data_IF_030136272040
#
_entry.id   IF_030136272040
#
_cell.length_a   1.000
_cell.length_b   1.000
_cell.length_c   1.000
_cell.angle_alpha   90.00
_cell.angle_beta   90.00
_cell.angle_gamma   90.00
#
_symmetry.space_group_name_H-M   'P 1'
#
loop_
_entity.id
_entity.type
_entity.pdbx_description
1 polymer ?
#
# COMPACT_ATOMS: atom_id res chain seq x y z
N UNK A 1 -13.67 11.94 -11.08
CA UNK A 1 -14.44 12.28 -10.01
C UNK A 1 -15.07 10.65 -9.40
N UNK A 2 -14.36 10.15 -8.01
CA UNK A 2 -14.95 9.07 -7.41
C UNK A 2 -16.03 9.44 -6.16
N UNK A 3 -16.54 10.30 -6.79
CA UNK A 3 -18.25 10.44 -5.82
C UNK A 3 -18.92 9.14 -5.98
N UNK A 4 -19.60 8.89 -5.06
CA UNK A 4 -20.56 7.66 -4.51
C UNK A 4 -21.49 7.97 -5.83
N UNK A 5 -21.69 9.28 -6.33
CA UNK A 5 -22.82 9.51 -7.43
C UNK A 5 -22.31 9.00 -8.66
N UNK A 6 -21.41 8.35 -8.73
CA UNK A 6 -21.02 7.55 -10.39
C UNK A 6 -21.46 6.57 -10.03
N UNK A 7 -22.36 5.46 -10.95
CA UNK A 7 -22.61 4.22 -10.77
C UNK A 7 -22.46 3.83 -12.03
N UNK A 8 -21.43 4.15 -13.05
CA UNK A 8 -20.60 3.68 -13.84
C UNK A 8 -19.54 2.67 -13.51
N UNK A 9 -19.39 1.24 -14.09
CA UNK A 9 -19.27 0.24 -13.42
C UNK A 9 -18.27 -0.38 -15.09
N UNK A 10 -16.82 -0.08 -15.53
CA UNK A 10 -16.35 -0.34 -16.37
C UNK A 10 -16.90 -1.87 -17.30
N UNK A 11 -16.87 -1.95 -17.81
CA UNK A 11 -17.30 -3.47 -18.50
C UNK A 11 -15.75 -3.96 -18.46
N UNK A 12 -16.39 -5.04 -18.49
CA UNK A 12 -15.23 -6.16 -18.31
C UNK A 12 -13.71 -6.30 -19.28
N UNK A 13 -14.22 -6.26 -20.27
CA UNK A 13 -13.11 -6.35 -21.74
C UNK A 13 -12.56 -4.81 -21.16
N UNK A 14 -13.17 -3.65 -20.86
CA UNK A 14 -12.35 -2.57 -20.62
C UNK A 14 -10.77 -2.58 -19.81
N UNK A 15 -11.33 -3.42 -18.78
CA UNK A 15 -10.41 -3.73 -17.67
C UNK A 15 -9.44 -4.77 -18.05
N UNK A 16 -9.78 -5.93 -18.98
CA UNK A 16 -8.86 -6.89 -18.98
C UNK A 16 -7.91 -5.65 -20.24
N UNK A 17 -8.42 -5.16 -20.92
CA UNK A 17 -7.65 -4.15 -21.86
C UNK A 17 -6.65 -3.60 -21.21
N UNK A 18 -6.86 -2.93 -20.17
CA UNK A 18 -5.94 -2.31 -19.31
C UNK A 18 -5.03 -3.13 -18.71
N UNK A 19 -5.61 -4.25 -18.09
CA UNK A 19 -4.59 -5.42 -17.11
C UNK A 19 -3.54 -5.59 -18.34
N UNK A 20 -4.12 -5.92 -19.84
CA UNK A 20 -3.25 -6.34 -20.68
C UNK A 20 -1.67 -5.20 -21.27
N UNK A 21 -2.30 -3.95 -20.84
CA UNK A 21 -1.49 -2.59 -20.99
C UNK A 21 -0.31 -2.67 -20.13
N UNK A 22 -0.67 -3.23 -19.00
CA UNK A 22 0.35 -3.24 -17.50
C UNK A 22 1.32 -4.08 -18.07
N UNK A 23 1.26 -5.45 -18.13
CA UNK A 23 1.20 -6.48 -18.81
C UNK A 23 2.62 -6.59 -19.76
N UNK A 24 2.41 -5.43 -20.78
CA UNK A 24 3.09 -5.54 -21.80
C UNK A 24 3.76 -4.28 -21.64
N UNK A 25 4.06 -3.29 -20.69
CA UNK A 25 4.81 -1.96 -19.81
C UNK A 25 5.92 -3.13 -19.11
N UNK A 26 5.35 -3.82 -18.20
CA UNK A 26 6.26 -4.22 -17.41
C UNK A 26 6.66 -5.80 -17.33
N UNK A 27 6.39 -6.46 -18.58
CA UNK A 27 6.17 -8.15 -18.76
C UNK A 27 6.00 -8.97 -17.39
N UNK A 28 5.81 -8.67 -15.91
CA UNK A 28 5.83 -9.33 -14.94
C UNK A 28 5.64 -8.14 -13.65
N UNK A 29 4.09 -7.76 -13.77
CA UNK A 29 4.44 -6.87 -12.74
C UNK A 29 4.65 -7.81 -11.31
N UNK A 30 5.05 -6.66 -10.91
CA UNK A 30 5.02 -7.14 -9.03
C UNK A 30 3.41 -6.83 -8.29
N UNK A 31 3.08 -6.18 -8.78
CA UNK A 31 2.33 -6.00 -8.05
C UNK A 31 0.75 -4.90 -8.39
N UNK A 32 -0.56 -5.52 -8.88
CA UNK A 32 -1.99 -4.96 -9.29
C UNK A 32 -2.45 -4.68 -7.87
N UNK A 33 -2.84 -3.56 -8.20
CA UNK A 33 -4.27 -2.91 -6.89
C UNK A 33 -5.82 -2.76 -7.77
N UNK A 34 -6.90 -3.45 -7.22
CA UNK A 34 -7.60 -3.53 -7.78
C UNK A 34 -8.56 -2.24 -6.72
N UNK A 35 -8.55 -1.24 -7.47
CA UNK A 35 -8.91 0.15 -6.49
C UNK A 35 -10.09 0.94 -7.41
N UNK A 36 -10.48 2.43 -6.65
CA UNK A 36 -11.64 2.65 -7.26
C UNK A 36 -12.30 3.55 -6.24
N UNK A 37 -13.81 3.54 -6.51
CA UNK A 37 -14.27 4.35 -4.75
C UNK A 37 -14.38 2.95 -4.00
N UNK A 38 -15.29 1.91 -4.14
CA UNK A 38 -15.73 0.63 -3.72
C UNK A 38 -16.08 -0.49 -4.74
N UNK A 39 -14.10 -1.42 -4.85
CA UNK A 39 -14.54 -2.27 -6.32
C UNK A 39 -15.10 -3.31 -5.73
N UNK A 40 -15.49 -3.44 -4.83
CA UNK A 40 -16.24 -4.66 -4.12
C UNK A 40 -17.51 -4.65 -4.25
N UNK A 41 -18.40 -3.21 -5.07
CA UNK A 41 -19.33 -3.04 -5.29
C UNK A 41 -19.86 -3.95 -7.21
N UNK A 42 -18.73 -3.79 -7.49
CA UNK A 42 -18.83 -4.44 -9.02
C UNK A 42 -19.64 -5.54 -9.10
N UNK A 43 -20.39 -5.75 -10.20
CA UNK A 43 -20.83 -7.14 -10.01
C UNK A 43 -20.19 -7.91 -10.32
N UNK A 44 -19.03 -7.50 -11.22
CA UNK A 44 -18.30 -8.80 -11.69
C UNK A 44 -16.82 -8.86 -10.58
N UNK A 45 -16.91 -8.31 -9.62
CA UNK A 45 -15.16 -8.00 -8.74
C UNK A 45 -14.63 -9.60 -9.14
N UNK A 46 -15.37 -11.25 -8.91
CA UNK A 46 -14.77 -12.01 -8.80
C UNK A 46 -14.00 -12.35 -10.14
N UNK A 47 -14.66 -11.75 -11.23
CA UNK A 47 -14.35 -12.22 -12.30
C UNK A 47 -12.92 -11.10 -13.00
N UNK A 48 -12.94 -9.96 -12.18
CA UNK A 48 -11.45 -9.04 -12.67
C UNK A 48 -10.84 -9.79 -11.63
N UNK A 49 -10.85 -10.38 -10.40
CA UNK A 49 -10.22 -11.00 -10.11
C UNK A 49 -9.28 -11.94 -10.29
N UNK A 50 -9.91 -12.86 -11.00
CA UNK A 50 -9.68 -13.72 -11.38
C UNK A 50 -9.22 -13.86 -13.14
N UNK A 51 -9.04 -12.65 -13.64
CA UNK A 51 -8.45 -12.18 -15.13
C UNK A 51 -7.13 -11.70 -14.14
N UNK A 52 -7.24 -11.06 -13.33
CA UNK A 52 -5.76 -10.68 -12.92
C UNK A 52 -4.84 -12.15 -12.41
N UNK A 53 -5.29 -12.64 -11.79
CA UNK A 53 -4.53 -14.33 -11.55
C UNK A 53 -4.33 -15.02 -12.49
N UNK A 54 -5.20 -14.50 -13.83
CA UNK A 54 -4.47 -15.27 -15.07
C UNK A 54 -3.69 -14.74 -15.55
N UNK A 55 -2.90 -13.85 -15.47
CA UNK A 55 -1.63 -12.82 -15.92
C UNK A 55 -0.94 -13.35 -15.45
N UNK A 56 0.86 -12.94 -15.90
CA UNK A 56 2.36 -13.32 -14.97
C UNK A 56 2.11 -11.60 -13.75
N UNK A 57 1.14 -11.66 -12.94
CA UNK A 57 1.24 -10.27 -11.80
C UNK A 57 1.28 -11.48 -10.78
N UNK A 58 2.09 -10.82 -10.07
CA UNK A 58 3.30 -11.78 -8.66
C UNK A 58 1.90 -11.37 -7.38
N UNK A 59 1.90 -10.38 -7.45
CA UNK A 59 1.25 -9.88 -6.09
C UNK A 59 -0.28 -9.58 -6.62
N UNK A 60 -1.00 -9.87 -5.97
CA UNK A 60 -2.62 -9.24 -6.45
C UNK A 60 -3.14 -8.33 -4.78
N UNK A 61 -3.69 -7.54 -4.77
CA UNK A 61 -4.19 -6.29 -3.95
C UNK A 61 -5.58 -6.35 -4.14
N UNK A 62 -6.66 -6.25 -3.51
CA UNK A 62 -7.93 -5.38 -3.32
C UNK A 62 -8.53 -4.51 -2.30
N UNK A 63 -8.36 -3.36 -2.97
CA UNK A 63 -8.57 -1.94 -1.70
C UNK A 63 -9.99 -2.02 -1.91
N UNK A 64 -10.13 -1.89 -0.03
CA UNK A 64 -12.10 -1.75 -0.02
C UNK A 64 -12.00 -1.19 1.57
N UNK A 65 -13.26 -0.57 1.18
CA UNK A 65 -13.95 0.20 2.78
C UNK A 65 -14.49 -1.00 3.39
N UNK A 66 -14.84 -2.85 3.56
CA UNK A 66 -14.65 -3.84 4.21
C UNK A 66 -16.22 -3.73 4.86
N UNK A 67 -16.92 -2.79 4.08
CA UNK A 67 -18.74 -3.23 4.69
C UNK A 67 -18.87 -4.04 3.93
N UNK A 68 -18.63 -4.43 2.42
CA UNK A 68 -18.84 -6.57 2.34
C UNK A 68 -18.09 -7.27 3.02
N UNK A 69 -17.35 -7.25 3.17
CA UNK A 69 -16.36 -8.30 3.75
C UNK A 69 -16.91 -8.18 5.17
N UNK A 70 -17.72 -7.56 5.90
CA UNK A 70 -17.95 -7.55 7.55
C UNK A 70 -19.57 -8.28 7.44
N UNK A 71 -20.43 -7.75 6.04
CA UNK A 71 -21.59 -8.49 6.00
C UNK A 71 -22.00 -9.86 5.07
N UNK A 72 -20.84 -10.29 4.67
CA UNK A 72 -21.15 -11.36 3.44
C UNK A 72 -19.97 -12.48 3.77
N UNK A 73 -20.18 -13.50 4.74
CA UNK A 73 -18.81 -14.15 4.65
C UNK A 73 -18.72 -15.28 3.79
N UNK A 74 -19.99 -15.29 2.74
CA UNK A 74 -19.61 -16.13 1.67
C UNK A 74 -18.38 -15.25 0.75
N UNK A 75 -18.68 -14.32 0.70
CA UNK A 75 -17.42 -13.61 -0.22
C UNK A 75 -16.34 -13.52 0.43
N UNK A 76 -15.74 -13.73 1.24
CA UNK A 76 -15.06 -13.41 2.30
C UNK A 76 -14.14 -15.40 1.40
N UNK A 77 -15.05 -16.03 1.41
CA UNK A 77 -15.07 -17.81 1.31
C UNK A 77 -14.15 -17.33 0.32
N UNK A 78 -15.27 -16.95 -0.86
CA UNK A 78 -14.23 -16.53 -2.24
C UNK A 78 -13.04 -16.21 -2.33
N UNK A 79 -13.08 -15.12 -1.80
CA UNK A 79 -12.07 -14.08 -1.66
C UNK A 79 -10.70 -15.10 -1.26
N UNK A 80 -10.97 -15.98 -0.45
CA UNK A 80 -9.98 -16.84 -0.17
C UNK A 80 -9.16 -17.69 -0.72
N UNK A 81 -9.62 -18.03 -2.01
CA UNK A 81 -9.52 -18.77 -2.65
C UNK A 81 -8.48 -18.33 -3.73
N UNK A 82 -8.19 -16.68 -3.89
CA UNK A 82 -6.91 -16.50 -4.54
C UNK A 82 -5.63 -16.17 -3.83
N UNK A 83 -5.82 -17.28 -2.76
CA UNK A 83 -4.49 -17.06 -2.18
C UNK A 83 -3.37 -18.33 -2.86
N UNK A 84 -2.52 -18.02 -3.08
CA UNK A 84 -1.33 -17.03 -2.59
C UNK A 84 -1.16 -16.06 -3.49
N UNK A 85 -0.37 -14.89 -2.79
CA UNK A 85 -0.23 -13.66 -3.46
C UNK A 85 -1.30 -12.99 -3.73
N UNK A 86 -2.04 -12.53 -3.01
CA UNK A 86 -3.57 -12.29 -2.44
C UNK A 86 -3.22 -11.29 -1.63
N UNK A 87 -4.25 -10.13 -1.25
CA UNK A 87 -4.27 -9.24 0.21
C UNK A 87 -5.25 -8.22 -0.01
N UNK A 88 -5.73 -7.95 0.97
CA UNK A 88 -6.85 -7.15 1.05
C UNK A 88 -6.24 -5.93 1.77
N UNK A 89 -6.18 -4.53 1.18
CA UNK A 89 -5.92 -3.58 1.08
C UNK A 89 -7.14 -2.43 2.10
N UNK A 90 -7.10 -2.94 3.03
CA UNK A 90 -8.46 -2.32 4.20
C UNK A 90 -7.93 -0.94 4.93
N UNK A 91 -9.04 -0.19 4.75
CA UNK A 91 -9.27 1.03 4.69
C UNK A 91 -9.92 1.06 6.23
N UNK A 92 -8.37 1.67 7.09
CA UNK A 92 -9.31 1.75 8.70
C UNK A 92 -8.05 3.55 9.06
N UNK A 93 -8.92 4.06 8.99
CA UNK A 93 -8.42 5.40 9.37
C UNK A 93 -8.72 5.64 10.89
N UNK A 94 -8.80 5.23 11.83
CA UNK A 94 -9.27 5.98 13.22
C UNK A 94 -9.63 4.53 14.11
N UNK A 95 -9.19 4.50 15.47
CA UNK A 95 -10.19 3.86 16.30
C UNK A 95 -10.93 4.89 16.88
N UNK A 96 -11.40 6.03 16.52
CA UNK A 96 -12.21 7.06 17.70
C UNK A 96 -13.40 7.31 16.13
N UNK A 97 -14.43 6.94 16.92
CA UNK A 97 -15.85 7.26 15.77
C UNK A 97 -15.83 8.57 15.38
N UNK A 98 -15.37 9.84 15.78
CA UNK A 98 -15.28 11.42 15.65
C UNK A 98 -14.33 11.40 14.35
N UNK A 99 -13.12 11.28 14.36
CA UNK A 99 -12.83 11.06 13.35
C UNK A 99 -13.24 10.69 11.90
N UNK A 100 -13.19 9.18 12.55
CA UNK A 100 -14.08 8.35 11.49
C UNK A 100 -14.89 9.26 10.66
N UNK A 101 -15.85 10.00 11.57
CA UNK A 101 -16.78 10.52 10.99
C UNK A 101 -16.45 12.06 9.91
N UNK A 102 -15.58 12.48 10.56
CA UNK A 102 -14.91 13.72 9.83
C UNK A 102 -14.06 12.97 8.35
N UNK A 103 -13.62 12.18 8.46
CA UNK A 103 -12.64 11.62 7.08
C UNK A 103 -13.62 10.78 6.42
N UNK A 104 -14.36 10.44 6.98
CA UNK A 104 -15.66 9.32 5.62
C UNK A 104 -16.90 10.03 6.19
N UNK A 105 -17.46 10.55 6.79
CA UNK A 105 -18.81 10.47 6.96
C UNK A 105 -19.55 9.56 7.81
N UNK A 106 -18.92 9.01 8.58
CA UNK A 106 -19.86 7.81 9.21
C UNK A 106 -19.24 7.20 10.01
N UNK A 107 -19.77 7.04 11.14
CA UNK A 107 -19.16 5.32 12.37
C UNK A 107 -18.90 4.53 11.21
N UNK A 108 -18.01 4.06 11.43
CA UNK A 108 -17.29 2.64 10.75
C UNK A 108 -16.63 1.63 12.14
N UNK A 109 -16.53 2.22 13.02
CA UNK A 109 -15.78 1.09 14.06
C UNK A 109 -15.87 -0.44 14.17
N UNK A 110 -17.19 -0.36 14.03
CA UNK A 110 -18.12 -1.99 14.07
C UNK A 110 -17.58 -2.69 12.94
N UNK A 111 -17.71 -1.75 11.58
CA UNK A 111 -17.73 -2.33 10.34
C UNK A 111 -16.21 -2.63 10.31
N UNK A 112 -15.00 -2.23 10.70
CA UNK A 112 -14.00 -2.87 10.84
C UNK A 112 -13.46 -3.53 11.83
N UNK A 113 -14.04 -3.76 12.95
CA UNK A 113 -13.89 -5.14 13.87
C UNK A 113 -14.63 -6.13 13.02
N UNK A 114 -15.88 -5.78 12.69
CA UNK A 114 -16.65 -7.67 11.83
C UNK A 114 -15.78 -7.86 10.28
N UNK A 115 -15.42 -6.67 9.92
CA UNK A 115 -14.49 -6.91 8.56
C UNK A 115 -13.06 -7.92 8.46
N UNK A 116 -12.79 -7.79 10.03
CA UNK A 116 -11.13 -8.30 10.52
C UNK A 116 -11.33 -9.43 10.86
N UNK A 117 -12.87 -9.58 11.97
CA UNK A 117 -13.41 -11.08 11.85
C UNK A 117 -13.19 -12.06 10.96
N UNK A 118 -14.08 -11.88 9.59
CA UNK A 118 -14.24 -12.60 8.77
C UNK A 118 -12.75 -12.76 8.04
N UNK A 119 -12.05 -11.79 7.83
CA UNK A 119 -10.83 -12.09 7.62
C UNK A 119 -10.01 -13.08 8.25
N UNK A 120 -10.20 -12.33 9.55
CA UNK A 120 -9.52 -13.55 10.14
C UNK A 120 -9.22 -15.24 10.60
N UNK A 121 -10.79 -15.71 9.76
CA UNK A 121 -11.02 -16.47 9.78
C UNK A 121 -10.89 -17.57 8.99
N UNK A 122 -10.48 -16.56 8.00
CA UNK A 122 -9.44 -17.24 6.30
C UNK A 122 -8.26 -16.93 6.25
N UNK A 123 -7.59 -16.36 7.57
CA UNK A 123 -6.02 -15.78 7.37
C UNK A 123 -5.92 -15.15 6.48
N UNK A 124 -7.18 -14.25 5.68
CA UNK A 124 -6.42 -13.06 4.35
C UNK A 124 -5.84 -12.64 4.82
N UNK A 125 -4.29 -12.39 4.27
CA UNK A 125 -3.41 -11.49 4.56
C UNK A 125 -4.30 -9.94 4.09
N UNK A 126 -3.72 -9.02 5.21
CA UNK A 126 -4.49 -7.72 5.34
C UNK A 126 -3.45 -6.73 5.96
N UNK A 127 -3.48 -5.65 4.58
CA UNK A 127 -2.85 -4.29 5.67
C UNK A 127 -3.51 -3.44 5.98
N UNK A 128 -3.81 -2.75 6.54
CA UNK A 128 -4.04 -1.76 7.34
C UNK A 128 -3.72 -0.31 6.45
N UNK A 129 -4.73 0.59 6.31
CA UNK A 129 -4.42 1.66 5.35
C UNK A 129 -5.35 3.14 6.53
N UNK A 130 -4.56 3.44 6.40
CA UNK A 130 -4.66 4.56 7.43
C UNK A 130 -4.19 5.81 6.93
N UNK A 131 -5.22 7.11 6.28
CA UNK A 131 -5.30 8.29 6.04
C UNK A 131 -5.07 9.01 7.28
N UNK A 132 -4.08 9.86 7.19
CA UNK A 132 -3.77 10.57 8.23
C UNK A 132 -4.00 12.01 8.41
N UNK A 133 -4.49 12.85 9.10
CA UNK A 133 -4.58 14.16 9.28
C UNK A 133 -4.57 14.76 10.70
N UNK A 134 -3.67 15.92 10.36
CA UNK A 134 -3.54 16.42 11.46
C UNK A 134 -4.35 17.07 12.43
N UNK A 135 -4.30 16.83 13.68
CA UNK A 135 -5.51 17.32 14.71
C UNK A 135 -6.65 16.77 14.53
N UNK A 136 -7.02 15.50 13.70
CA UNK A 136 -7.89 14.69 13.66
C UNK A 136 -7.48 12.93 13.94
N UNK A 137 -6.52 11.79 14.11
CA UNK A 137 -6.08 11.06 14.20
C UNK A 137 -4.23 10.40 13.98
N UNK A 138 -4.06 11.94 13.79
CA UNK A 138 -2.17 11.55 14.20
C UNK A 138 -1.80 11.26 15.37
N UNK A 139 -2.37 11.45 16.07
CA UNK A 139 -2.02 11.10 17.97
C UNK A 139 -2.32 9.39 18.16
N UNK A 140 -3.07 8.59 17.40
CA UNK A 140 -3.45 7.37 17.08
C UNK A 140 -2.53 6.31 16.36
N UNK A 141 -1.23 6.96 16.02
CA UNK A 141 -0.47 5.91 14.79
C UNK A 141 0.22 5.11 15.75
N UNK A 142 0.70 5.08 17.57
CA UNK A 142 0.78 3.93 17.59
C UNK A 142 0.06 2.97 18.04
N UNK A 143 -1.03 3.53 18.45
CA UNK A 143 -1.85 2.46 19.06
C UNK A 143 -2.71 1.71 17.78
N UNK A 144 -2.70 2.13 16.77
CA UNK A 144 -3.20 1.83 15.57
C UNK A 144 -2.32 0.39 15.06
N UNK A 145 -1.20 0.39 15.25
CA UNK A 145 0.15 -0.50 15.23
C UNK A 145 -0.13 -1.52 16.21
N UNK A 146 -0.32 -1.27 17.52
CA UNK A 146 -0.69 -1.94 18.83
C UNK A 146 -1.75 -3.03 18.13
N UNK A 147 -2.59 -2.22 17.71
CA UNK A 147 -4.26 -2.65 16.98
C UNK A 147 -3.88 -3.83 16.08
N UNK A 148 -2.75 -3.26 15.30
CA UNK A 148 -2.86 -4.60 14.03
C UNK A 148 -2.08 -5.81 14.55
N UNK A 149 -1.46 -5.54 15.91
CA UNK A 149 -0.56 -6.88 16.19
C UNK A 149 -1.90 -7.63 16.95
N UNK A 150 -2.76 -7.38 17.20
CA UNK A 150 -4.02 -8.28 17.94
C UNK A 150 -4.64 -9.22 16.80
N UNK A 151 -4.88 -8.48 15.37
CA UNK A 151 -4.83 -9.71 14.60
C UNK A 151 -4.22 -10.53 13.92
N UNK A 152 -4.05 -11.74 13.64
CA UNK A 152 -2.96 -12.59 13.33
C UNK A 152 -3.69 -12.78 11.32
N UNK A 153 -4.45 -11.86 10.57
CA UNK A 153 -4.06 -11.84 9.41
C UNK A 153 -3.56 -10.38 8.71
N UNK A 154 -3.60 -9.61 9.78
CA UNK A 154 -2.87 -8.41 9.23
C UNK A 154 -1.70 -8.40 9.12
N UNK A 155 -0.80 -8.14 8.58
CA UNK A 155 0.54 -8.11 7.67
C UNK A 155 1.25 -6.96 8.23
N UNK A 156 0.55 -5.49 8.55
CA UNK A 156 1.24 -4.44 8.75
C UNK A 156 0.14 -3.36 8.31
N UNK A 157 0.45 -2.21 8.38
CA UNK A 157 -0.12 -0.48 8.20
C UNK A 157 0.60 0.19 7.69
N UNK A 158 -0.31 0.96 6.71
CA UNK A 158 0.40 1.45 5.87
C UNK A 158 -0.04 3.04 6.26
N UNK A 159 0.40 4.01 6.47
CA UNK A 159 0.19 5.59 6.74
C UNK A 159 0.36 6.25 5.44
N UNK A 160 -0.83 6.97 5.47
CA UNK A 160 -1.03 8.05 3.97
C UNK A 160 -1.12 9.45 4.66
N UNK A 161 -0.14 10.34 4.63
CA UNK A 161 -0.33 11.57 4.92
C UNK A 161 -1.93 11.92 4.36
N UNK A 162 -3.23 13.12 4.42
CA UNK A 162 -4.06 13.49 3.79
C UNK A 162 -3.41 14.06 2.83
N UNK A 163 -4.11 13.98 1.62
CA UNK A 163 -4.16 15.27 0.07
C UNK A 163 -5.08 15.33 -0.20
N UNK A 164 -5.33 16.97 -0.70
CA UNK A 164 -5.90 17.97 -1.55
C UNK A 164 -6.61 17.10 -2.41
N UNK A 165 -7.64 16.04 -2.73
CA UNK A 165 -7.28 15.40 -4.07
C UNK A 165 -9.20 14.63 -3.72
N UNK A 166 -10.19 15.27 -4.71
CA UNK A 166 -11.06 15.12 -4.70
C UNK A 166 -12.12 15.48 -3.80
N UNK A 167 -12.51 14.78 -2.83
CA UNK A 167 -13.82 15.01 -1.64
C UNK A 167 -12.78 15.49 -0.35
N UNK A 168 -12.70 16.70 -0.14
CA UNK A 168 -11.96 16.98 1.14
C UNK A 168 -12.43 18.29 1.24
N UNK A 169 -13.62 18.17 2.07
CA UNK A 169 -14.29 19.53 2.61
C UNK A 169 -13.59 20.01 3.75
N UNK A 170 -13.64 21.30 3.96
CA UNK A 170 -13.32 22.09 5.35
C UNK A 170 -11.25 21.82 5.21
N UNK A 171 -11.36 21.69 4.03
CA UNK A 171 -9.61 21.22 4.40
C UNK A 171 -9.19 22.83 4.27
N UNK A 172 -8.04 22.37 5.64
CA UNK A 172 -6.97 24.17 5.25
C UNK A 172 -5.79 23.44 5.40
N UNK A 173 -4.63 23.43 4.45
CA UNK A 173 -3.59 22.69 4.42
C UNK A 173 -2.89 23.66 5.62
N UNK A 174 -2.55 24.78 6.11
CA UNK A 174 -1.82 25.06 7.57
C UNK A 174 -2.08 24.01 8.76
N UNK A 175 -3.39 23.93 8.61
CA UNK A 175 -4.22 22.88 9.55
C UNK A 175 -3.69 21.86 9.87
N UNK A 176 -3.87 20.91 8.69
CA UNK A 176 -4.97 19.93 8.36
C UNK A 176 -3.70 18.78 7.70
N UNK A 177 -2.49 19.52 7.12
CA UNK A 177 -1.58 18.84 6.39
C UNK A 177 -1.01 17.84 7.55
N UNK A 178 0.25 16.73 6.97
CA UNK A 178 1.13 15.97 8.05
C UNK A 178 1.98 15.59 6.81
N UNK A 179 3.13 15.16 6.97
CA UNK A 179 4.38 14.86 5.60
C UNK A 179 4.62 13.21 6.56
N UNK A 180 5.58 12.80 5.70
CA UNK A 180 6.18 11.35 6.03
C UNK A 180 7.13 11.56 6.89
N UNK A 181 7.83 12.81 7.01
CA UNK A 181 9.17 12.91 8.21
C UNK A 181 8.38 12.75 9.63
N UNK A 182 6.62 13.59 9.73
CA UNK A 182 6.36 14.02 10.95
C UNK A 182 5.47 12.69 11.13
N UNK A 183 5.21 11.86 10.35
CA UNK A 183 4.40 10.53 10.57
C UNK A 183 5.33 9.60 11.70
N UNK A 184 6.70 9.52 10.29
CA UNK A 184 7.36 8.95 11.16
C UNK A 184 7.61 9.09 12.75
N UNK A 185 8.50 10.41 12.56
CA UNK A 185 8.45 10.79 13.88
C UNK A 185 7.34 10.20 15.12
N UNK A 186 6.27 10.53 14.88
CA UNK A 186 5.21 10.52 15.74
C UNK A 186 5.21 9.07 16.02
N UNK A 187 5.29 8.19 15.51
CA UNK A 187 5.33 6.50 15.45
C UNK A 187 6.16 6.09 16.49
N UNK A 188 8.11 6.52 16.18
CA UNK A 188 9.06 6.81 17.12
C UNK A 188 8.13 7.49 18.56
N UNK A 189 8.06 8.66 18.38
CA UNK A 189 7.49 9.26 20.07
C UNK A 189 6.21 8.37 20.90
N UNK A 190 5.67 7.71 20.14
CA UNK A 190 4.32 6.59 20.41
C UNK A 190 4.98 5.74 21.60
N UNK A 191 6.50 5.30 21.10
CA UNK A 191 6.94 4.09 22.10
C UNK A 191 7.02 3.31 21.59
N UNK A 192 6.18 2.62 19.80
CA UNK A 192 6.35 1.45 19.42
C UNK A 192 7.49 0.63 19.59
N UNK A 193 7.57 -0.47 19.16
CA UNK A 193 8.95 -1.57 19.04
C UNK A 193 9.95 -1.03 17.84
N UNK A 194 9.03 0.38 16.71
CA UNK A 194 9.94 0.48 15.19
C UNK A 194 10.40 1.95 16.50
N UNK A 195 12.26 1.92 16.24
CA UNK A 195 12.76 3.04 16.73
C UNK A 195 13.23 3.76 15.49
N UNK A 196 14.24 4.75 15.61
CA UNK A 196 14.83 5.68 14.83
C UNK A 196 15.09 5.15 13.73
N UNK A 197 16.19 3.84 14.13
CA UNK A 197 16.89 3.04 12.50
C UNK A 197 15.70 2.39 11.94
N UNK A 198 14.45 2.32 11.93
CA UNK A 198 13.49 1.05 11.91
C UNK A 198 12.69 1.42 10.58
N UNK A 199 12.61 2.60 10.42
CA UNK A 199 11.42 3.32 9.24
C UNK A 199 12.38 4.13 8.60
N UNK A 200 12.86 3.22 7.45
CA UNK A 200 14.09 4.36 6.63
C UNK A 200 13.23 4.32 5.31
N UNK A 201 13.70 5.59 4.91
CA UNK A 201 13.29 6.44 3.01
C UNK A 201 13.76 4.96 2.19
N UNK A 202 13.13 4.91 0.86
CA UNK A 202 13.37 4.09 0.18
C UNK A 202 14.04 5.09 -0.78
N UNK A 203 15.07 4.15 -1.65
CA UNK A 203 16.17 5.08 -2.46
C UNK A 203 15.41 4.91 -3.68
N UNK A 204 14.09 4.50 -3.92
CA UNK A 204 13.73 5.12 -5.52
C UNK A 204 12.52 5.94 -5.11
N UNK A 205 11.86 6.57 -3.84
CA UNK A 205 11.65 7.78 -3.99
C UNK A 205 11.28 8.07 -2.62
N UNK A 206 12.72 8.72 -1.66
CA UNK A 206 12.93 8.72 -0.72
C UNK A 206 12.43 9.49 0.36
N UNK A 207 11.69 10.61 -0.41
CA UNK A 207 10.56 11.91 0.33
C UNK A 207 9.31 11.80 0.04
N UNK A 208 8.65 10.49 -0.75
CA UNK A 208 7.09 9.51 -0.67
C UNK A 208 7.11 8.51 -0.29
N UNK A 209 8.00 7.76 -0.12
CA UNK A 209 8.17 6.30 0.76
C UNK A 209 9.04 6.25 2.14
N UNK A 210 8.50 5.62 2.76
CA UNK A 210 9.31 5.00 3.90
C UNK A 210 8.78 3.79 4.42
N UNK A 211 9.83 3.02 5.05
CA UNK A 211 9.60 1.48 5.05
C UNK A 211 10.02 0.83 6.00
N UNK A 212 9.24 0.10 7.59
CA UNK A 212 9.96 -0.54 8.25
C UNK A 212 9.52 -1.98 8.29
N UNK A 213 9.97 -3.27 8.74
CA UNK A 213 10.02 -4.31 8.35
C UNK A 213 10.23 -4.53 10.12
N UNK A 214 9.50 -6.11 10.64
CA UNK A 214 9.64 -6.21 11.81
C UNK A 214 9.00 -8.18 11.68
N UNK A 215 10.04 -8.74 12.66
CA UNK A 215 9.36 -9.90 12.79
C UNK A 215 8.63 -10.25 14.07
N UNK A 216 7.62 -11.28 13.70
CA UNK A 216 5.93 -11.29 14.70
C UNK A 216 5.79 -12.27 15.34
N UNK A 217 6.45 -12.30 16.56
CA UNK A 217 5.67 -13.89 17.15
C UNK A 217 4.39 -13.08 17.97
N UNK A 218 3.29 -13.91 17.88
CA UNK A 218 1.95 -13.58 17.98
C UNK A 218 1.41 -11.73 18.17
N UNK A 219 1.66 -10.83 18.95
CA UNK A 219 2.04 -9.84 19.75
C UNK A 219 2.95 -9.22 19.81
N UNK A 220 4.23 -9.66 19.84
CA UNK A 220 5.31 -8.92 19.83
C UNK A 220 6.09 -8.93 18.87
N UNK A 221 6.84 -7.26 18.33
CA UNK A 221 7.08 -7.82 17.25
C UNK A 221 9.17 -7.03 17.56
N UNK A 222 9.80 -7.57 16.64
CA UNK A 222 11.31 -7.04 16.72
C UNK A 222 11.38 -6.46 15.33
N UNK A 223 12.02 -5.31 14.55
CA UNK A 223 12.26 -4.54 14.06
C UNK A 223 13.48 -4.99 13.53
N UNK A 224 13.74 -5.03 11.88
CA UNK A 224 14.70 -5.60 11.64
C UNK A 224 15.67 -4.60 10.77
N UNK A 225 14.96 -3.63 10.45
CA UNK A 225 15.44 -2.84 9.46
C UNK A 225 16.48 -2.35 9.60
N UNK A 226 16.40 -1.49 11.28
CA UNK A 226 17.95 -1.00 11.58
C UNK A 226 19.02 -1.95 11.56
N UNK A 227 19.06 -3.20 11.19
CA UNK A 227 19.76 -4.21 11.21
C UNK A 227 20.53 -4.10 9.99
N UNK A 228 20.59 -3.84 9.06
CA UNK A 228 20.89 -3.55 7.79
C UNK A 228 21.71 -2.24 7.58
N UNK A 229 22.55 -2.30 7.28
CA UNK A 229 23.96 -1.37 6.89
C UNK A 229 23.39 -0.49 5.69
N UNK A 230 23.43 0.91 6.13
CA UNK A 230 22.79 1.98 5.65
C UNK A 230 23.02 2.10 3.83
N UNK A 231 24.53 1.78 3.45
CA UNK A 231 25.19 1.88 2.25
C UNK A 231 24.56 0.52 1.51
N UNK A 232 24.12 -0.29 2.26
CA UNK A 232 23.48 -1.23 1.57
C UNK A 232 22.22 -1.59 0.98
N UNK A 233 21.68 -0.52 1.47
CA UNK A 233 20.63 -0.22 1.22
C UNK A 233 20.55 0.83 0.01
N UNK A 234 21.47 1.76 0.07
CA UNK A 234 21.49 2.89 -0.65
C UNK A 234 22.57 2.51 -2.41
N UNK A 235 23.51 1.38 -2.18
CA UNK A 235 24.16 1.16 -3.56
C UNK A 235 23.24 0.37 -4.29
N UNK A 236 22.38 -0.47 -3.77
CA UNK A 236 21.68 -1.66 -4.15
C UNK A 236 20.30 -1.30 -4.75
N UNK A 237 20.03 -0.26 -4.79
CA UNK A 237 18.31 0.59 -5.09
C UNK A 237 18.79 1.77 -6.56
N UNK A 238 19.25 1.40 -7.91
CA UNK A 238 19.04 2.42 -8.92
C UNK A 238 17.71 1.67 -9.41
N UNK A 239 16.70 2.84 -9.06
CA UNK A 239 15.50 2.93 -9.50
C UNK A 239 14.37 0.90 -9.51
N UNK A 240 14.76 0.41 -8.28
CA UNK A 240 13.89 -0.58 -8.18
C UNK A 240 12.84 -0.37 -6.61
N UNK A 241 11.74 -0.46 -7.20
CA UNK A 241 10.99 -0.80 -5.69
C UNK A 241 11.54 -2.83 -4.87
N UNK A 242 12.16 -3.19 -6.04
CA UNK A 242 12.47 -4.36 -6.00
C UNK A 242 14.04 -4.88 -6.03
N UNK A 243 13.85 -5.51 -4.37
CA UNK A 243 15.30 -5.70 -3.75
C UNK A 243 15.95 -6.56 -4.78
N UNK A 244 15.19 -7.03 -6.24
CA UNK A 244 15.59 -8.20 -6.89
C UNK A 244 17.07 -8.35 -7.71
N UNK A 245 17.86 -7.43 -7.52
CA UNK A 245 18.70 -7.42 -8.79
C UNK A 245 20.03 -7.51 -8.09
N UNK A 246 20.51 -8.02 -6.83
CA UNK A 246 22.00 -7.68 -5.72
C UNK A 246 22.33 -9.41 -4.63
N UNK A 247 22.87 -10.49 -5.41
CA UNK A 247 22.86 -11.27 -4.95
C UNK A 247 23.91 -10.84 -3.52
N UNK A 248 24.58 -10.02 -3.62
CA UNK A 248 25.97 -9.81 -2.63
C UNK A 248 25.41 -9.56 -1.08
N UNK A 249 23.96 -8.45 -1.68
CA UNK A 249 23.23 -8.21 -0.68
C UNK A 249 22.99 -9.26 0.82
N UNK A 250 22.06 -10.01 -0.22
CA UNK A 250 21.57 -11.26 0.31
C UNK A 250 22.75 -12.20 0.65
N UNK A 251 23.97 -12.61 0.43
CA UNK A 251 25.39 -13.05 1.27
C UNK A 251 25.88 -12.22 2.58
N UNK A 252 25.66 -10.96 2.16
CA UNK A 252 26.15 -10.23 3.56
C UNK A 252 25.07 -10.25 4.36
N UNK A 253 23.70 -10.41 4.24
CA UNK A 253 22.46 -10.41 5.53
C UNK A 253 22.52 -11.71 6.23
N UNK A 254 23.21 -12.71 4.87
CA UNK A 254 23.04 -14.18 5.59
C UNK A 254 24.09 -14.28 6.47
N UNK A 255 25.37 -13.61 6.73
CA UNK A 255 26.48 -13.83 6.88
C UNK A 255 26.43 -13.03 8.49
N UNK A 256 25.47 -12.00 8.38
CA UNK A 256 25.37 -11.21 9.63
C UNK A 256 24.15 -11.89 10.41
N UNK A 257 23.45 -12.90 10.19
CA UNK A 257 22.39 -13.86 10.75
C UNK A 257 22.87 -14.97 11.12
N UNK A 258 24.18 -15.39 10.04
CA UNK A 258 24.97 -16.84 10.38
C UNK A 258 25.77 -16.52 11.64
N UNK A 259 26.73 -15.45 11.77
CA UNK A 259 27.47 -15.31 13.12
C UNK A 259 26.53 -15.23 13.98
N UNK A 260 25.18 -15.51 14.54
CA UNK A 260 24.42 -14.83 15.73
C UNK A 260 24.31 -15.76 15.95
N UNK A 261 23.20 -16.90 15.51
CA UNK A 261 23.28 -18.04 15.60
C UNK A 261 24.47 -19.10 14.86
N UNK A 262 25.25 -19.63 15.97
CA UNK A 262 26.01 -21.23 15.44
C UNK A 262 25.58 -22.08 16.15
N UNK A 263 23.96 -22.21 16.06
CA UNK A 263 23.11 -23.20 16.34
C UNK A 263 22.06 -23.42 15.17
N UNK A 264 22.11 -23.98 14.09
CA UNK A 264 20.99 -24.47 13.47
C UNK A 264 20.07 -23.56 12.20
N UNK A 265 21.12 -23.76 11.01
CA UNK A 265 20.06 -23.92 9.60
C UNK A 265 19.52 -22.83 9.23
N UNK A 266 20.03 -20.85 9.45
CA UNK A 266 19.07 -20.14 8.90
C UNK A 266 19.42 -19.85 7.75
N UNK A 267 19.80 -20.55 6.47
CA UNK A 267 20.00 -20.42 4.98
C UNK A 267 18.69 -20.31 4.17
N UNK A 268 17.33 -20.83 4.71
CA UNK A 268 16.13 -21.22 3.71
C UNK A 268 15.15 -19.92 4.54
N UNK A 269 15.50 -19.57 5.62
CA UNK A 269 14.36 -18.60 6.14
C UNK A 269 14.21 -17.64 5.56
N UNK A 270 15.24 -16.94 5.01
CA UNK A 270 15.26 -15.36 4.57
C UNK A 270 14.69 -14.65 3.38
N UNK A 271 14.80 -15.95 2.39
CA UNK A 271 14.08 -15.62 1.19
C UNK A 271 12.67 -14.98 0.87
N UNK A 272 11.96 -14.88 1.76
CA UNK A 272 10.54 -14.47 1.27
C UNK A 272 10.70 -12.79 2.44
N UNK A 273 11.47 -12.47 2.60
CA UNK A 273 11.54 -11.34 3.37
C UNK A 273 11.08 -10.13 2.61
N UNK A 274 11.19 -9.92 1.50
CA UNK A 274 11.21 -8.69 0.41
C UNK A 274 10.31 -9.36 0.00
N UNK A 275 8.94 -8.18 -0.22
CA UNK A 275 7.99 -8.36 -0.81
C UNK A 275 7.64 -8.21 -2.54
N UNK A 276 8.99 -8.92 -3.24
CA UNK A 276 8.77 -8.98 -4.64
C UNK A 276 9.51 -10.32 -5.22
N UNK A 277 9.93 -11.36 -4.51
CA UNK A 277 10.35 -12.47 -5.43
C UNK A 277 9.32 -13.72 -4.79
N UNK A 278 9.00 -14.48 -5.65
CA UNK A 278 8.46 -15.79 -5.85
C UNK A 278 9.69 -16.63 -7.19
N UNK A 279 9.66 -17.77 -6.16
CA UNK A 279 10.74 -18.91 -6.90
C UNK A 279 11.89 -19.89 -6.52
N UNK A 280 11.77 -20.17 -5.45
CA UNK A 280 12.74 -21.64 -4.67
C UNK A 280 11.48 -22.00 -3.65
N UNK A 281 11.56 -23.35 -3.89
CA UNK A 281 10.91 -24.44 -2.80
C UNK A 281 12.32 -24.45 -1.50
N UNK A 282 11.05 -24.54 -0.10
CA UNK A 282 12.25 -24.56 1.41
C UNK A 282 11.51 -24.98 2.59
N UNK A 283 11.99 -26.12 2.74
CA UNK A 283 11.20 -27.41 4.16
C UNK A 283 11.03 -26.10 5.52
N UNK A 284 9.99 -25.95 6.03
CA UNK A 284 9.85 -26.12 7.50
C UNK A 284 10.51 -24.94 8.50
N UNK A 285 8.93 -24.07 8.55
CA UNK A 285 8.91 -23.24 9.96
C UNK A 285 8.82 -21.82 10.24
N UNK A 286 9.21 -21.19 8.73
CA UNK A 286 8.79 -19.86 9.45
C UNK A 286 8.42 -19.35 7.91
N UNK A 287 7.19 -18.47 8.10
CA UNK A 287 6.34 -18.04 6.65
C UNK A 287 5.61 -16.68 6.96
N UNK A 288 5.21 -16.23 6.07
CA UNK A 288 4.56 -14.91 5.55
C UNK A 288 4.39 -13.73 6.95
N UNK A 289 3.28 -14.65 7.63
CA UNK A 289 2.24 -14.41 9.22
C UNK A 289 3.74 -14.12 10.04
N UNK A 290 4.50 -14.58 9.87
CA UNK A 290 5.65 -13.54 11.09
C UNK A 290 5.90 -12.76 10.62
N UNK A 291 5.67 -12.06 9.14
CA UNK A 291 6.74 -10.42 8.90
C UNK A 291 5.63 -9.44 9.29
N UNK A 292 5.68 -8.36 9.86
CA UNK A 292 5.10 -7.26 9.73
C UNK A 292 5.74 -6.00 9.42
N UNK A 293 5.08 -5.38 8.43
CA UNK A 293 5.75 -4.24 7.94
C UNK A 293 4.62 -2.91 8.46
N UNK A 294 5.74 -1.63 8.80
CA UNK A 294 5.30 -0.35 8.13
C UNK A 294 5.57 0.30 6.86
N UNK A 295 5.09 0.72 6.70
CA UNK A 295 4.81 2.04 5.50
C UNK A 295 4.26 2.94 5.64
N UNK A 296 4.56 3.75 4.86
CA UNK A 296 4.70 5.91 4.95
C UNK A 296 4.54 6.26 3.06
N UNK A 297 3.12 6.36 2.78
CA UNK A 297 3.41 6.45 1.17
C UNK A 297 2.35 7.95 1.24
N UNK A 298 3.66 9.11 1.45
CA UNK A 298 3.35 10.39 0.83
C UNK A 298 2.72 11.07 -0.73
N UNK A 299 1.59 10.73 -1.01
CA UNK A 299 1.63 11.15 -2.14
C UNK A 299 1.40 12.53 -2.97
N UNK A 300 1.76 13.14 -4.05
CA UNK A 300 1.38 14.82 -4.47
C UNK A 300 0.39 14.88 -4.34
N UNK A 301 -0.05 16.32 -3.92
CA UNK A 301 -0.94 17.00 -4.57
C UNK A 301 -0.92 18.76 -4.58
N UNK A 302 -1.70 19.72 -5.06
CA UNK A 302 -1.50 21.03 -5.51
C UNK A 302 -0.77 21.90 -4.68
N UNK A 303 -0.48 21.59 -3.42
CA UNK A 303 0.44 21.94 -2.19
C UNK A 303 1.87 21.59 -2.30
N UNK A 304 2.15 20.21 -2.26
CA UNK A 304 3.43 19.94 -2.53
C UNK A 304 3.95 19.52 -4.09
N UNK A 305 3.26 19.70 -4.98
CA UNK A 305 4.05 18.99 -6.00
C UNK A 305 5.33 19.87 -6.34
N UNK A 306 5.76 18.29 -7.35
CA UNK A 306 7.41 18.51 -7.17
C UNK A 306 7.51 17.55 -8.28
N UNK A 307 8.24 18.06 -9.28
CA UNK A 307 8.16 17.45 -10.74
C UNK A 307 9.06 15.89 -10.41
N UNK A 308 10.19 16.20 -9.75
CA UNK A 308 11.29 15.62 -9.62
C UNK A 308 10.94 14.23 -8.49
N UNK A 309 9.92 14.35 -7.85
CA UNK A 309 9.11 13.35 -7.01
C UNK A 309 8.00 12.47 -8.29
N UNK A 310 7.72 13.23 -9.03
CA UNK A 310 6.91 12.42 -9.78
C UNK A 310 7.62 11.67 -10.88
N UNK A 311 8.79 11.68 -11.35
CA UNK A 311 9.10 11.10 -12.13
C UNK A 311 9.90 9.56 -11.45
N UNK A 312 10.01 9.92 -10.24
CA UNK A 312 10.11 8.56 -9.18
C UNK A 312 9.05 8.40 -8.83
N UNK A 313 7.40 8.23 -8.93
CA UNK A 313 6.56 7.76 -8.72
C UNK A 313 6.60 6.66 -9.40
N UNK A 314 6.18 5.13 -8.18
CA UNK A 314 6.36 3.75 -8.84
C UNK A 314 4.64 3.63 -9.10
N UNK A 315 3.94 4.07 -8.29
CA UNK A 315 2.25 3.84 -8.37
C UNK A 315 1.73 4.33 -9.49
N UNK A 316 0.69 3.52 -10.15
CA UNK A 316 0.68 4.39 -11.42
C UNK A 316 -0.88 3.40 -11.56
N UNK A 317 -2.06 4.43 -12.52
CA UNK A 317 -3.07 4.35 -12.57
C UNK A 317 -2.65 3.60 -13.92
N UNK A 318 -3.48 2.80 -14.52
CA UNK A 318 -3.39 2.33 -15.96
C UNK A 318 -5.29 3.05 -16.53
N UNK A 319 -4.86 3.62 -17.35
CA UNK A 319 -6.16 4.02 -17.94
C UNK A 319 -6.65 3.25 -19.25
N UNK A 320 -7.77 3.12 -19.37
CA UNK A 320 -8.86 2.79 -20.48
C UNK A 320 -8.02 3.05 -22.03
N UNK A 321 -6.97 3.77 -22.06
CA UNK A 321 -6.39 3.95 -23.55
C UNK A 321 -5.17 3.14 -23.26
N UNK A 322 -4.82 2.83 -22.04
CA UNK A 322 -3.50 1.60 -21.43
C UNK A 322 -2.59 2.62 -21.52
N UNK A 323 -2.63 3.91 -21.51
CA UNK A 323 -1.16 4.84 -20.86
C UNK A 323 -1.28 4.10 -19.05
N UNK A 324 0.18 4.65 -18.72
CA UNK A 324 0.49 4.25 -17.51
C UNK A 324 0.38 5.79 -16.57
N UNK A 325 -0.16 6.62 -15.62
CA UNK A 325 -0.14 7.76 -15.46
C UNK A 325 0.43 7.83 -13.75
N UNK A 326 1.21 8.34 -13.62
CA UNK A 326 1.87 8.48 -11.83
C UNK A 326 -0.07 9.20 -11.07
N UNK A 327 -0.07 7.85 -10.14
CA UNK A 327 -1.09 8.38 -8.92
C UNK A 327 -1.39 10.07 -8.54
N UNK A 328 0.09 10.61 -8.39
CA UNK A 328 -0.05 12.01 -8.18
C UNK A 328 -0.15 13.25 -9.49
N UNK A 329 0.22 12.61 -10.89
CA UNK A 329 -0.08 13.77 -11.46
C UNK A 329 -1.76 13.52 -12.06
N UNK A 330 -2.26 11.59 -11.70
CA UNK A 330 -3.69 11.29 -12.15
C UNK A 330 -4.52 12.19 -11.51
N UNK A 331 -4.38 12.41 -10.10
CA UNK A 331 -5.40 12.75 -9.11
C UNK A 331 -5.44 14.38 -9.45
N UNK A 332 -4.31 15.01 -9.88
CA UNK A 332 -4.26 16.56 -9.94
C UNK A 332 -4.38 16.80 -11.47
N UNK A 333 -4.49 16.20 -12.49
CA UNK A 333 -4.55 16.15 -13.56
C UNK A 333 -5.72 15.89 -14.91
N UNK A 334 -5.70 14.47 -13.93
CA UNK A 334 -6.33 13.40 -15.19
C UNK A 334 -7.95 13.01 -14.68
N UNK A 335 -7.92 12.85 -13.64
CA UNK A 335 -9.00 12.01 -13.08
C UNK A 335 -10.65 12.91 -13.66
N UNK A 336 -10.58 13.90 -13.79
CA UNK A 336 -11.71 14.88 -14.16
C UNK A 336 -11.93 15.30 -15.68
N UNK A 337 -10.54 15.12 -16.51
CA UNK A 337 -10.69 15.44 -17.74
C UNK A 337 -10.11 16.71 -17.95
N UNK A 338 -10.11 17.30 -16.47
CA UNK A 338 -8.73 18.76 -16.37
C UNK A 338 -8.08 19.07 -17.68
N UNK A 339 -7.17 17.89 -17.48
CA UNK A 339 -6.06 17.59 -18.63
C UNK A 339 -6.12 17.86 -20.45
N UNK A 340 -7.74 17.70 -21.13
CA UNK A 340 -8.10 18.14 -21.98
C UNK A 340 -8.13 19.74 -22.11
N UNK A 341 -9.05 19.65 -21.14
CA UNK A 341 -8.77 21.47 -20.64
C UNK A 341 -7.93 22.02 -21.03
N UNK A 342 -6.88 21.74 -20.30
CA UNK A 342 -5.13 22.62 -19.69
C UNK A 342 -4.81 22.46 -21.65
N UNK A 343 -4.91 21.40 -22.39
CA UNK A 343 -4.12 21.07 -23.64
C UNK A 343 -4.78 22.02 -24.51
N UNK A 344 -5.67 22.25 -24.10
CA UNK A 344 -6.47 22.80 -25.22
C UNK A 344 -6.49 24.78 -25.15
N UNK A 345 -6.34 25.23 -23.95
CA UNK A 345 -5.92 26.44 -23.88
C UNK A 345 -4.22 26.91 -24.23
N UNK A 346 -3.25 25.72 -23.33
CA UNK A 346 -1.71 25.90 -24.10
C UNK A 346 -1.66 25.88 -25.33
N UNK A 347 -2.48 25.14 -26.26
CA UNK A 347 -2.61 25.28 -28.10
C UNK A 347 -3.05 26.28 -28.33
N UNK A 348 -3.68 27.30 -27.62
CA UNK A 348 -4.40 28.38 -28.24
C UNK A 348 -3.49 29.74 -27.72
N UNK A 349 -2.61 29.20 -26.54
CA UNK A 349 -1.46 30.67 -26.73
C UNK A 349 -0.92 30.17 -27.32
N UNK A 350 -0.07 28.99 -27.85
CA UNK A 350 0.94 29.23 -28.50
C UNK A 350 0.44 29.42 -30.05
N UNK A 351 -0.71 29.61 -30.61
CA UNK A 351 -1.30 29.79 -31.56
C UNK A 351 -0.88 31.57 -31.50
N UNK A 352 -0.94 32.29 -30.57
CA UNK A 352 -0.94 33.96 -30.11
C UNK A 352 -0.02 34.28 -30.02
N UNK A 353 1.28 33.66 -30.57
CA UNK A 353 2.77 34.00 -30.33
C UNK A 353 3.42 33.61 -31.27
#
# INVERSE_FOLDING_TARGET
>A
DSSPARSFHRPLPEIEAMMDALVRSEGEPDLLQISGGEPTLHPQILDILRLAKARPIRHLMLNTNGIRIAREPEFVAELAQFKPGFEIYLQFDSLKPAALQTLRGADLTRVRIEALEQLARHNLSTTLVVVVKRGVNDDELGRIIEFALEWPCVRGVTFQPIQDAGRNEGFDPARHRIVLSEIRRRIIEAGTAFGEGDIIPLPCNPESLAIGYALRDGRQIVPITSFFPKDLLVAALPNAITFEKYPELHRKVFEFFSLATAQGNAPEKLGQLLCCLPGVPVPGTLGYEQLFRIAIVEFLDAHNFCLARVKRSCIHFVTPDGHLIPFDTYNVFYRNGRIADIRAGLVQEAVHV
#
